data_IF_401814251879
#
_entry.id   IF_401814251879
#
_cell.length_a   1.000
_cell.length_b   1.000
_cell.length_c   1.000
_cell.angle_alpha   90.00
_cell.angle_beta   90.00
_cell.angle_gamma   90.00
#
_symmetry.space_group_name_H-M   'P 1'
#
loop_
_entity.id
_entity.type
_entity.pdbx_description
1 polymer ?
#
# COMPACT_ATOMS: atom_id res chain seq x y z
N UNK A 1 14.66 -14.05 -0.04
CA UNK A 1 15.14 -13.46 1.44
C UNK A 1 13.58 -12.86 1.93
N UNK A 2 13.61 -13.24 2.94
CA UNK A 2 12.15 -13.02 3.56
C UNK A 2 12.16 -12.12 5.11
N UNK A 3 13.40 -12.04 5.83
CA UNK A 3 13.30 -10.89 6.89
C UNK A 3 14.26 -9.86 6.12
N UNK A 4 14.11 -8.51 6.26
CA UNK A 4 14.50 -7.34 6.69
C UNK A 4 14.57 -6.81 7.59
N UNK A 5 15.81 -7.06 8.40
CA UNK A 5 16.35 -6.44 9.45
C UNK A 5 16.75 -5.20 9.94
N UNK A 6 16.41 -4.20 10.67
CA UNK A 6 16.62 -3.12 10.53
C UNK A 6 17.64 -2.63 11.84
N UNK A 7 18.79 -2.00 12.02
CA UNK A 7 19.27 -0.93 12.41
C UNK A 7 20.51 0.01 12.20
N UNK A 8 20.93 0.52 13.12
CA UNK A 8 21.17 1.73 12.85
C UNK A 8 23.01 1.91 13.64
N UNK A 9 23.49 3.03 13.02
CA UNK A 9 25.11 3.30 13.65
C UNK A 9 25.85 2.00 12.84
N UNK A 10 27.26 2.33 12.63
CA UNK A 10 27.98 1.58 12.28
C UNK A 10 27.82 -0.11 12.42
N UNK A 11 27.61 -0.13 13.39
CA UNK A 11 27.45 -1.94 14.10
C UNK A 11 25.98 -2.18 13.91
N UNK A 12 24.99 -1.52 13.13
CA UNK A 12 23.51 -1.98 13.24
C UNK A 12 22.76 -2.57 14.47
N UNK A 13 23.52 -2.10 16.04
CA UNK A 13 22.83 -2.86 16.87
C UNK A 13 22.10 -1.32 17.54
N UNK A 14 21.74 -0.09 17.20
CA UNK A 14 20.65 0.77 17.28
C UNK A 14 19.64 0.54 16.76
N UNK A 15 18.03 0.43 17.67
CA UNK A 15 17.02 0.50 17.28
C UNK A 15 16.83 -0.73 16.58
N UNK A 16 17.39 -1.85 16.83
CA UNK A 16 17.36 -3.47 16.55
C UNK A 16 15.61 -3.60 16.67
N UNK A 17 15.00 -4.35 15.88
CA UNK A 17 13.50 -4.53 15.84
C UNK A 17 12.72 -3.72 15.75
N UNK A 18 12.62 -2.35 15.73
CA UNK A 18 12.00 -1.52 15.96
C UNK A 18 11.33 -1.29 14.67
N UNK A 19 12.09 -1.22 13.46
CA UNK A 19 11.16 -0.71 12.18
C UNK A 19 11.69 -2.53 11.47
N UNK A 20 11.58 -3.52 11.64
CA UNK A 20 11.94 -4.49 10.85
C UNK A 20 10.53 -4.78 9.60
N UNK A 21 11.09 -5.76 8.22
CA UNK A 21 9.51 -5.99 7.54
C UNK A 21 9.93 -7.50 7.28
N UNK A 22 9.18 -8.51 7.63
CA UNK A 22 9.06 -9.88 7.41
C UNK A 22 7.71 -10.22 5.67
N UNK A 23 8.50 -10.80 5.02
CA UNK A 23 7.71 -11.49 4.18
C UNK A 23 7.66 -12.69 4.54
N UNK A 24 6.12 -13.05 5.30
CA UNK A 24 5.78 -14.97 5.89
C UNK A 24 5.42 -15.64 5.14
N UNK A 25 5.05 -15.48 3.36
CA UNK A 25 5.06 -16.42 2.39
C UNK A 25 5.05 -15.70 1.38
N UNK A 26 5.28 -16.43 -0.32
CA UNK A 26 5.16 -16.21 -1.31
C UNK A 26 3.90 -17.23 -2.06
N UNK A 27 3.48 -16.70 -2.95
CA UNK A 27 2.22 -18.04 -3.12
C UNK A 27 3.69 -18.76 -4.57
N UNK A 28 2.79 -19.55 -5.51
CA UNK A 28 3.31 -20.16 -6.55
C UNK A 28 3.83 -19.40 -8.07
N UNK A 29 3.19 -18.23 -7.54
CA UNK A 29 3.52 -17.67 -8.48
C UNK A 29 4.99 -16.52 -8.20
N UNK A 30 5.38 -16.64 -7.37
CA UNK A 30 5.75 -15.53 -6.66
C UNK A 30 5.45 -14.02 -6.05
N UNK A 31 4.06 -13.60 -6.04
CA UNK A 31 3.58 -12.50 -5.13
C UNK A 31 3.94 -12.62 -3.34
N UNK A 32 4.07 -11.78 -3.35
CA UNK A 32 3.85 -11.82 -1.80
C UNK A 32 2.84 -12.22 -0.82
N UNK A 33 2.02 -12.68 -0.27
CA UNK A 33 1.32 -13.50 0.01
C UNK A 33 1.09 -13.05 1.66
N UNK A 34 1.75 -12.70 2.30
CA UNK A 34 1.56 -11.86 3.60
C UNK A 34 2.94 -11.34 3.93
N UNK A 35 2.68 -10.28 4.25
CA UNK A 35 3.89 -9.68 5.21
C UNK A 35 3.75 -8.91 6.56
N UNK A 36 4.59 -8.35 7.20
CA UNK A 36 4.39 -8.04 8.75
C UNK A 36 5.50 -6.76 8.95
N UNK A 37 5.19 -5.77 9.23
CA UNK A 37 5.75 -4.49 9.39
C UNK A 37 5.96 -4.09 10.58
N UNK A 38 7.26 -3.52 11.07
CA UNK A 38 7.13 -3.39 12.54
C UNK A 38 7.42 -2.04 12.64
N UNK A 39 6.66 -0.65 13.72
CA UNK A 39 7.01 0.54 13.75
C UNK A 39 6.80 0.81 15.23
N UNK A 40 6.88 2.35 15.35
CA UNK A 40 7.02 2.86 16.32
C UNK A 40 5.41 3.35 16.81
N UNK A 41 4.50 2.78 17.68
CA UNK A 41 3.01 2.44 18.70
C UNK A 41 2.71 3.15 19.38
N UNK A 42 3.47 4.12 20.12
CA UNK A 42 3.49 4.63 21.36
C UNK A 42 4.69 5.41 21.23
N UNK A 43 4.61 6.85 21.99
CA UNK A 43 5.49 7.78 22.28
C UNK A 43 7.71 7.37 22.61
N UNK A 44 7.18 5.84 23.37
CA UNK A 44 8.87 5.26 23.45
C UNK A 44 8.39 4.01 23.49
N UNK A 45 7.57 3.40 22.32
CA UNK A 45 7.07 2.18 22.20
C UNK A 45 6.73 1.56 20.61
N UNK A 46 7.09 0.41 20.06
CA UNK A 46 7.72 -0.05 19.50
C UNK A 46 7.09 -1.45 19.21
N UNK A 47 6.25 -2.04 17.95
CA UNK A 47 5.23 -2.94 17.84
C UNK A 47 5.09 -3.25 16.05
N UNK A 48 4.65 -4.08 16.28
CA UNK A 48 3.91 -4.68 14.87
C UNK A 48 2.51 -3.40 14.54
N UNK A 49 2.77 -2.93 13.61
CA UNK A 49 1.91 -2.11 12.81
C UNK A 49 1.14 -2.21 11.41
N UNK A 50 1.27 -3.45 10.97
CA UNK A 50 0.54 -4.36 10.06
C UNK A 50 1.05 -5.33 10.04
N UNK A 51 0.02 -6.42 9.93
CA UNK A 51 0.04 -8.21 9.69
C UNK A 51 -0.74 -8.44 8.21
N UNK A 52 -0.02 -8.21 7.32
CA UNK A 52 -0.94 -8.01 5.96
C UNK A 52 -0.83 -9.66 5.20
N UNK A 53 -2.38 -9.97 4.83
CA UNK A 53 -2.92 -10.91 4.12
C UNK A 53 -2.84 -10.56 2.56
N UNK A 54 -2.52 -11.26 1.93
CA UNK A 54 -2.49 -10.40 0.38
C UNK A 54 -3.47 -11.32 -0.54
N UNK A 55 -4.07 -11.06 -1.17
CA UNK A 55 -5.07 -12.00 -1.98
C UNK A 55 -5.18 -11.37 -3.37
N UNK A 56 -4.99 -12.21 -4.36
CA UNK A 56 -4.40 -12.32 -5.95
C UNK A 56 -5.04 -12.78 -6.91
N UNK A 57 -5.35 -12.32 -7.93
CA UNK A 57 -5.88 -13.02 -9.50
C UNK A 57 -4.85 -12.81 -10.03
N UNK A 58 -4.02 -14.34 -10.47
CA UNK A 58 -2.80 -14.49 -11.37
C UNK A 58 -2.02 -13.26 -10.95
N UNK A 59 -1.52 -12.56 -11.40
CA UNK A 59 -0.06 -11.17 -10.24
C UNK A 59 -1.06 -10.08 -10.05
N UNK A 60 -2.23 -9.87 -9.96
CA UNK A 60 -3.05 -8.58 -10.06
C UNK A 60 -3.97 -8.78 -8.35
N UNK A 61 -3.26 -7.60 -7.78
CA UNK A 61 -3.96 -7.54 -6.07
C UNK A 61 -5.37 -7.50 -6.09
N UNK A 62 -5.51 -8.41 -5.55
CA UNK A 62 -7.30 -8.50 -5.21
C UNK A 62 -8.11 -7.57 -3.99
N UNK A 63 -7.73 -7.77 -2.68
CA UNK A 63 -7.70 -7.78 -1.93
C UNK A 63 -6.59 -7.63 -0.52
N UNK A 64 -6.52 -6.75 0.33
CA UNK A 64 -5.65 -6.56 1.33
C UNK A 64 -6.05 -6.83 2.90
N UNK A 65 -6.21 -7.73 3.51
CA UNK A 65 -6.47 -7.89 4.88
C UNK A 65 -5.30 -7.46 5.80
N UNK A 66 -5.51 -6.30 6.84
CA UNK A 66 -4.53 -6.49 7.92
C UNK A 66 -5.18 -7.04 9.23
N UNK A 67 -4.54 -7.39 9.58
CA UNK A 67 -5.06 -8.11 11.29
C UNK A 67 -4.08 -7.49 12.38
N UNK A 68 -3.18 -6.59 12.18
CA UNK A 68 -2.51 -5.90 13.38
C UNK A 68 -3.61 -5.06 14.31
N UNK A 69 -3.40 -5.45 15.47
CA UNK A 69 -4.29 -4.50 16.77
C UNK A 69 -3.84 -3.09 16.90
N UNK A 70 -2.30 -2.49 16.74
CA UNK A 70 -1.94 -1.78 17.10
C UNK A 70 -1.64 -0.79 15.69
N UNK A 71 -2.11 0.50 15.74
CA UNK A 71 -1.66 1.24 14.87
C UNK A 71 0.11 1.75 15.20
N UNK A 72 0.13 2.98 13.87
CA UNK A 72 1.70 3.75 14.45
C UNK A 72 1.15 5.07 15.20
N UNK A 73 2.01 5.17 15.66
CA UNK A 73 1.76 6.96 16.39
C UNK A 73 2.22 7.69 16.04
N UNK A 74 1.08 8.86 16.03
CA UNK A 74 0.75 10.16 15.48
C UNK A 74 0.28 9.73 13.73
N UNK A 75 0.64 10.38 12.70
CA UNK A 75 0.13 10.16 11.15
C UNK A 75 1.13 8.95 10.90
N UNK A 76 0.52 7.92 10.86
CA UNK A 76 1.76 7.08 10.60
C UNK A 76 1.20 6.62 9.32
N UNK A 77 2.29 5.53 8.68
CA UNK A 77 2.35 5.17 6.83
C UNK A 77 1.44 3.89 7.30
N UNK A 78 1.22 3.13 8.08
CA UNK A 78 0.45 1.56 8.41
C UNK A 78 -0.71 1.43 7.54
N UNK A 79 -1.04 0.32 6.97
CA UNK A 79 -1.65 0.02 5.85
C UNK A 79 -3.07 0.22 6.51
N UNK A 80 -3.94 1.04 5.70
CA UNK A 80 -5.56 1.46 6.11
C UNK A 80 -6.44 0.20 5.38
N UNK A 81 -6.62 -0.39 6.23
CA UNK A 81 -7.54 -1.74 5.42
C UNK A 81 -9.21 -1.36 6.26
N UNK A 82 -9.60 0.00 5.07
CA UNK A 82 -11.06 0.25 5.29
C UNK A 82 -12.22 -0.32 4.35
N UNK A 83 -11.34 -1.30 3.89
CA UNK A 83 -12.65 -2.28 3.25
C UNK A 83 -12.46 -3.24 3.71
N UNK A 84 -13.54 -4.28 3.23
CA UNK A 84 -13.59 -5.87 3.64
C UNK A 84 -14.64 -6.54 2.67
N UNK A 85 -13.99 -6.40 1.10
CA UNK A 85 -14.41 -6.57 -0.02
C UNK A 85 -14.01 -8.10 -0.63
N UNK A 86 -14.33 -8.81 -1.05
CA UNK A 86 -13.92 -9.98 -1.43
C UNK A 86 -12.83 -9.44 -2.75
N UNK A 87 -12.99 -8.01 -3.41
CA UNK A 87 -12.45 -7.24 -4.46
C UNK A 87 -12.48 -5.93 -4.56
N UNK A 88 -11.24 -5.40 -3.51
CA UNK A 88 -11.34 -4.06 -3.50
C UNK A 88 -10.44 -3.32 -4.19
N UNK A 89 -9.39 -4.34 -5.28
CA UNK A 89 -8.85 -3.25 -6.20
C UNK A 89 -9.15 -4.34 -7.53
N UNK A 90 -9.25 -3.35 -8.34
CA UNK A 90 -9.97 -3.71 -9.87
C UNK A 90 -9.05 -3.04 -10.80
N UNK A 91 -9.06 -3.83 -12.22
CA UNK A 91 -7.90 -3.16 -13.19
C UNK A 91 -8.76 -3.38 -14.43
N UNK A 92 -8.66 -2.84 -15.51
CA UNK A 92 -8.98 -2.61 -16.93
C UNK A 92 -8.12 -3.99 -17.45
N UNK A 93 -7.63 -4.02 -18.80
CA UNK A 93 -8.04 -5.08 -19.84
C UNK A 93 -6.31 -5.04 -20.03
N UNK A 94 -5.77 -3.73 -20.03
CA UNK A 94 -4.50 -3.90 -20.07
C UNK A 94 -3.59 -3.42 -18.63
N UNK A 95 -4.25 -3.81 -18.12
CA UNK A 95 -3.83 -4.31 -16.43
C UNK A 95 -3.76 -2.54 -15.52
N UNK A 96 -4.28 -1.96 -15.94
CA UNK A 96 -4.16 -0.62 -15.39
C UNK A 96 -5.14 -0.68 -13.78
N UNK A 97 -4.76 0.01 -12.59
CA UNK A 97 -5.53 0.24 -11.14
C UNK A 97 -7.23 0.63 -11.70
N UNK A 98 -8.36 0.44 -11.78
CA UNK A 98 -9.54 1.26 -11.83
C UNK A 98 -10.01 1.62 -10.73
N UNK A 99 -10.02 0.41 -9.58
CA UNK A 99 -10.73 1.00 -8.17
C UNK A 99 -9.43 1.19 -7.14
N UNK A 100 -9.57 1.26 -6.18
CA UNK A 100 -9.01 1.13 -4.67
C UNK A 100 -9.89 1.44 -3.58
N UNK A 101 -10.47 0.70 -3.00
CA UNK A 101 -11.66 0.50 -2.24
C UNK A 101 -10.94 1.06 -0.84
N UNK A 102 -9.66 0.74 -0.03
CA UNK A 102 -9.14 1.13 0.99
C UNK A 102 -8.36 2.77 0.91
N UNK A 103 -8.59 3.50 -0.67
CA UNK A 103 -8.83 4.97 -0.07
C UNK A 103 -9.65 5.06 -0.95
N UNK A 104 -11.02 4.70 -0.97
CA UNK A 104 -11.82 5.18 -1.20
C UNK A 104 -12.23 5.68 -2.76
N UNK A 105 -11.38 5.47 -3.61
CA UNK A 105 -11.66 5.41 -5.02
C UNK A 105 -12.18 4.59 -5.87
N UNK A 106 -13.31 4.93 -6.40
CA UNK A 106 -14.36 4.42 -6.69
C UNK A 106 -14.08 4.14 -8.23
N UNK A 107 -13.31 4.92 -9.31
CA UNK A 107 -13.21 5.04 -10.45
C UNK A 107 -11.55 5.80 -10.81
N UNK A 108 -10.74 5.16 -11.94
CA UNK A 108 -9.68 5.56 -12.09
C UNK A 108 -9.75 5.39 -14.11
N UNK A 109 -9.89 6.80 -14.64
CA UNK A 109 -9.75 6.95 -15.71
C UNK A 109 -8.74 7.00 -16.70
N UNK A 110 -8.50 6.77 -17.96
CA UNK A 110 -6.96 6.39 -18.26
C UNK A 110 -7.33 7.05 -19.74
N UNK A 111 -6.51 7.68 -20.46
CA UNK A 111 -6.47 8.03 -21.82
C UNK A 111 -5.97 7.44 -22.75
N UNK A 112 -5.99 7.65 -24.18
CA UNK A 112 -5.25 7.04 -25.32
C UNK A 112 -3.58 6.38 -24.95
N UNK A 113 -2.79 7.16 -24.58
CA UNK A 113 -1.75 6.93 -24.05
C UNK A 113 -1.54 6.14 -22.70
N UNK A 114 -2.63 5.07 -21.84
CA UNK A 114 -2.28 4.31 -20.96
C UNK A 114 -2.30 4.90 -19.73
N UNK A 115 -2.05 6.76 -19.55
CA UNK A 115 -1.62 7.55 -18.38
C UNK A 115 -3.10 7.79 -17.79
N UNK A 116 -3.13 8.04 -16.64
CA UNK A 116 -4.29 8.23 -15.77
C UNK A 116 -5.26 9.94 -15.85
N UNK A 117 -5.97 10.01 -16.21
CA UNK A 117 -6.59 11.42 -16.35
C UNK A 117 -7.16 11.89 -15.56
N UNK A 118 -8.08 10.92 -14.96
CA UNK A 118 -9.07 11.08 -14.09
C UNK A 118 -8.96 9.93 -12.45
N UNK A 119 -9.59 10.64 -11.31
CA UNK A 119 -9.64 9.53 -10.37
C UNK A 119 -10.74 10.20 -9.76
N UNK A 120 -12.18 9.02 -9.28
CA UNK A 120 -13.21 9.84 -8.75
C UNK A 120 -13.19 8.91 -7.16
N UNK A 121 -13.62 9.92 -6.44
CA UNK A 121 -13.95 8.86 -4.93
C UNK A 121 -15.21 8.90 -4.61
N UNK A 122 -14.99 7.85 -3.94
CA UNK A 122 -16.81 7.21 -3.35
C UNK A 122 -17.61 8.79 -2.41
N UNK A 123 -16.90 9.52 -2.51
CA UNK A 123 -17.43 11.12 -1.93
C UNK A 123 -17.97 11.95 -2.85
N UNK A 124 -17.54 11.37 -4.01
CA UNK A 124 -17.82 12.68 -5.31
C UNK A 124 -16.81 13.80 -5.55
N UNK A 125 -16.10 13.52 -4.79
CA UNK A 125 -14.49 14.56 -5.28
C UNK A 125 -14.27 13.86 -6.46
N UNK A 126 -13.31 14.50 -7.47
CA UNK A 126 -12.91 14.20 -8.61
C UNK A 126 -11.62 14.68 -8.63
N UNK A 127 -10.44 14.34 -9.09
CA UNK A 127 -8.90 14.59 -9.18
C UNK A 127 -9.54 14.55 -10.68
N UNK A 128 -8.76 15.85 -11.64
CA UNK A 128 -8.42 15.44 -12.96
C UNK A 128 -6.80 15.87 -13.36
N UNK A 129 -6.65 15.15 -14.19
CA UNK A 129 -4.67 15.12 -14.18
C UNK A 129 -4.40 15.97 -15.86
N UNK A 130 -3.95 16.51 -16.01
CA UNK A 130 -3.53 17.01 -17.05
C UNK A 130 -2.45 16.41 -18.25
N UNK A 131 -2.26 16.29 -19.35
CA UNK A 131 -1.31 15.74 -20.30
C UNK A 131 0.21 16.27 -19.73
N UNK A 132 0.19 17.73 -19.49
CA UNK A 132 1.63 18.34 -19.23
C UNK A 132 2.16 18.22 -17.72
N UNK A 133 2.02 17.50 -17.09
CA UNK A 133 2.33 16.97 -15.87
C UNK A 133 2.73 15.56 -15.84
N UNK A 134 3.88 15.15 -16.64
CA UNK A 134 4.20 14.31 -17.29
C UNK A 134 5.36 13.89 -16.49
N UNK A 135 5.32 12.40 -15.71
CA UNK A 135 6.18 11.81 -15.27
C UNK A 135 6.57 12.20 -13.33
N UNK A 136 6.56 13.57 -12.74
CA UNK A 136 6.60 13.70 -12.04
C UNK A 136 5.50 13.83 -10.85
N UNK A 137 4.53 13.89 -11.27
CA UNK A 137 3.18 13.97 -10.64
C UNK A 137 2.67 12.55 -10.20
N UNK A 138 3.13 11.59 -11.28
CA UNK A 138 2.59 10.18 -10.72
C UNK A 138 3.64 9.44 -9.79
N UNK A 139 4.87 9.87 -9.74
CA UNK A 139 5.70 9.48 -8.34
C UNK A 139 4.99 10.24 -7.00
N UNK A 140 4.86 11.66 -7.40
CA UNK A 140 4.45 12.35 -6.30
C UNK A 140 2.90 11.48 -5.83
N UNK A 141 2.57 11.53 -6.72
CA UNK A 141 0.56 10.96 -6.35
C UNK A 141 0.90 9.20 -5.58
N UNK A 142 1.76 8.69 -5.98
CA UNK A 142 2.01 7.50 -5.56
C UNK A 142 2.35 7.92 -4.09
N UNK A 143 3.14 8.40 -4.12
CA UNK A 143 3.80 9.38 -2.71
C UNK A 143 3.15 10.24 -1.45
N UNK A 144 2.05 10.61 -2.50
CA UNK A 144 0.51 11.14 -1.68
C UNK A 144 -0.38 10.58 -1.53
N UNK A 145 -0.97 9.47 -2.28
CA UNK A 145 -1.82 8.49 -1.88
C UNK A 145 -1.70 7.53 -1.92
N UNK A 146 -0.68 6.82 -1.85
CA UNK A 146 0.01 5.40 -1.44
C UNK A 146 0.24 5.33 -0.05
N UNK A 147 0.32 6.43 0.58
CA UNK A 147 0.64 6.41 2.21
C UNK A 147 -0.19 7.19 2.63
N UNK A 148 -0.66 6.98 3.67
CA UNK A 148 -1.25 8.12 4.41
C UNK A 148 -0.39 8.84 4.96
#
# INVERSE_FOLDING_TARGET
MKDALYGEDATLASNTNRFNEQITAYDKMGNIWGLKRYGQTDANSYGMIDNLTLTYNGNQLQAVKDIATSSVYGNGTEFKDNSNQTVEYTYDKNGNLTKDLNKNISSIGYNFLNLPNQVIFTGGNILNMNMLLTARSFVRYIRLVLLP
#
